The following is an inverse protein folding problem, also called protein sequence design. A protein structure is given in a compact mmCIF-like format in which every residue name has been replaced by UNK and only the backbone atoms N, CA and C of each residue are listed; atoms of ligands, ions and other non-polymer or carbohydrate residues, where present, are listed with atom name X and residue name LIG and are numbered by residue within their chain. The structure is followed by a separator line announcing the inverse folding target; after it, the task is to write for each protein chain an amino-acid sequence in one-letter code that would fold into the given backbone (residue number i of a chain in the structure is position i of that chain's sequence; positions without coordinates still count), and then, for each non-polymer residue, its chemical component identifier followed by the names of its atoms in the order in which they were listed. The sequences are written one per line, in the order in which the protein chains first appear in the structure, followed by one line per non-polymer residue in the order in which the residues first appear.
data_IF_329873341654
#
_entry.id   IF_329873341654
#
_cell.length_a   1.000
_cell.length_b   1.000
_cell.length_c   1.000
_cell.angle_alpha   90.00
_cell.angle_beta   90.00
_cell.angle_gamma   90.00
#
_symmetry.space_group_name_H-M   'P 1'
#
loop_
_entity.id
_entity.type
_entity.pdbx_description
1 polymer ?
#
# COMPACT_ATOMS: atom_id res chain seq x y z
N UNK A 1 -9.41 -2.92 1.00
CA UNK A 1 -10.39 -1.58 1.17
C UNK A 1 -10.81 -0.94 0.02
N UNK A 2 -11.85 -0.73 -0.17
CA UNK A 2 -12.53 -0.08 -1.65
C UNK A 2 -12.13 1.04 -1.26
N UNK A 3 -11.63 2.12 -2.56
CA UNK A 3 -10.81 3.18 -2.26
C UNK A 3 -12.44 3.99 -2.37
N UNK A 4 -12.48 5.54 -0.99
CA UNK A 4 -13.70 6.40 -1.02
C UNK A 4 -14.15 6.78 -2.58
N UNK A 5 -13.44 6.32 -3.52
CA UNK A 5 -13.75 6.75 -5.05
C UNK A 5 -15.09 6.76 -5.63
N UNK A 6 -15.48 7.97 -6.39
CA UNK A 6 -16.79 8.12 -6.40
C UNK A 6 -16.73 7.82 -7.96
N UNK A 7 -17.53 6.27 -7.57
CA UNK A 7 -17.38 5.24 -9.52
C UNK A 7 -18.74 5.93 -10.55
N UNK A 8 -18.36 5.64 -11.78
CA UNK A 8 -19.54 6.25 -12.74
C UNK A 8 -20.77 5.59 -12.06
N UNK A 9 -22.03 5.70 -12.57
CA UNK A 9 -23.41 5.60 -11.79
C UNK A 9 -23.57 4.39 -13.17
N UNK A 10 -23.35 5.00 -14.34
CA UNK A 10 -23.55 4.48 -15.87
C UNK A 10 -22.77 3.50 -15.83
N UNK A 11 -21.46 3.30 -15.58
CA UNK A 11 -20.76 2.15 -15.88
C UNK A 11 -21.48 0.76 -14.78
N UNK A 12 -21.75 1.33 -13.86
CA UNK A 12 -21.67 0.19 -12.50
C UNK A 12 -23.62 -0.57 -13.08
N UNK A 13 -24.76 0.44 -13.80
CA UNK A 13 -25.48 -0.20 -13.92
C UNK A 13 -25.50 -0.96 -15.63
N UNK A 14 -24.53 -0.90 -16.23
CA UNK A 14 -24.12 -1.53 -17.40
C UNK A 14 -24.06 -2.70 -17.28
N UNK A 15 -23.04 -3.05 -16.52
CA UNK A 15 -22.44 -4.13 -16.06
C UNK A 15 -21.28 -3.96 -14.86
N UNK A 16 -21.17 -4.43 -13.83
CA UNK A 16 -20.82 -4.52 -12.67
C UNK A 16 -19.80 -5.64 -12.64
N UNK A 17 -19.78 -6.68 -13.02
CA UNK A 17 -18.45 -7.07 -13.35
C UNK A 17 -17.23 -7.17 -14.23
N UNK A 18 -18.06 -6.39 -15.25
CA UNK A 18 -17.08 -5.52 -15.85
C UNK A 18 -16.38 -4.49 -15.32
N UNK A 19 -16.91 -3.68 -14.58
CA UNK A 19 -16.63 -2.39 -14.27
C UNK A 19 -15.15 -2.96 -13.07
N UNK A 20 -15.42 -4.09 -12.35
CA UNK A 20 -14.15 -4.37 -11.78
C UNK A 20 -12.63 -4.78 -12.66
N UNK A 21 -13.40 -5.02 -13.37
CA UNK A 21 -11.93 -4.95 -14.94
C UNK A 21 -11.41 -3.94 -15.25
N UNK A 22 -12.69 -2.73 -15.59
CA UNK A 22 -12.16 -1.65 -16.46
C UNK A 22 -13.18 -0.82 -15.40
N UNK A 23 -12.57 -0.14 -14.43
CA UNK A 23 -12.95 0.81 -13.76
C UNK A 23 -13.10 1.91 -14.40
N UNK A 24 -14.30 2.86 -14.14
CA UNK A 24 -14.26 4.28 -14.69
C UNK A 24 -14.87 5.26 -13.33
N UNK A 25 -14.13 6.34 -13.49
CA UNK A 25 -14.42 7.51 -12.34
C UNK A 25 -14.07 8.76 -12.96
N UNK A 26 -13.62 9.91 -11.76
CA UNK A 26 -13.36 11.01 -11.98
C UNK A 26 -12.02 11.65 -11.97
N UNK A 27 -11.62 11.02 -11.76
CA UNK A 27 -10.07 11.10 -11.19
C UNK A 27 -9.08 12.02 -12.37
N UNK A 28 -7.50 11.94 -12.21
CA UNK A 28 -6.52 12.90 -12.75
C UNK A 28 -5.94 11.49 -14.02
N UNK A 29 -6.61 10.26 -13.65
CA UNK A 29 -6.08 9.16 -14.51
C UNK A 29 -7.30 8.16 -14.85
N UNK A 30 -7.24 7.68 -15.92
CA UNK A 30 -8.10 6.77 -16.82
C UNK A 30 -7.47 5.28 -16.64
N UNK A 31 -8.00 4.32 -16.49
CA UNK A 31 -8.12 2.64 -16.52
C UNK A 31 -7.08 2.68 -18.25
N UNK A 32 -6.19 2.01 -18.53
CA UNK A 32 -5.89 1.44 -19.85
C UNK A 32 -6.26 0.19 -20.36
N UNK A 33 -5.53 -0.59 -18.63
CA UNK A 33 -5.21 -2.01 -18.65
C UNK A 33 -4.27 -1.98 -17.70
N UNK A 34 -4.94 -3.38 -17.41
CA UNK A 34 -4.67 -4.45 -16.34
C UNK A 34 -4.08 -5.97 -16.26
N UNK A 35 -2.56 -6.12 -16.52
CA UNK A 35 -2.19 -7.44 -16.64
C UNK A 35 -2.27 -8.14 -14.94
N UNK A 36 -2.59 -9.02 -14.42
CA UNK A 36 -2.59 -9.82 -13.53
C UNK A 36 -1.88 -9.63 -12.94
N UNK A 37 -1.82 -9.69 -11.87
CA UNK A 37 0.04 -9.80 -10.89
C UNK A 37 0.92 -9.16 -11.69
N UNK A 38 1.37 -8.53 -12.54
CA UNK A 38 2.40 -7.61 -13.20
C UNK A 38 2.25 -6.56 -13.11
N UNK A 39 0.83 -5.06 -13.96
CA UNK A 39 0.91 -3.83 -14.24
C UNK A 39 -0.31 -3.72 -14.57
N UNK A 40 -0.55 -2.70 -14.03
CA UNK A 40 -1.55 -1.70 -14.09
C UNK A 40 -1.18 -0.17 -15.02
N UNK A 41 -2.05 -0.52 -15.90
CA UNK A 41 -1.50 1.03 -16.86
C UNK A 41 -2.52 1.88 -17.26
N UNK A 42 -2.21 3.37 -16.87
CA UNK A 42 -3.04 4.19 -16.65
C UNK A 42 -2.62 5.38 -17.29
N UNK A 43 -3.97 5.80 -18.14
CA UNK A 43 -3.20 7.01 -19.32
C UNK A 43 -3.99 8.41 -18.40
N UNK A 44 -2.90 9.43 -18.48
CA UNK A 44 -3.84 11.04 -18.22
C UNK A 44 -5.10 10.94 -18.62
N UNK A 45 -5.86 11.83 -17.77
CA UNK A 45 -7.39 12.10 -17.79
C UNK A 45 -7.05 13.64 -18.68
N UNK A 46 -7.56 13.64 -19.72
CA UNK A 46 -6.74 15.08 -20.32
C UNK A 46 -8.27 16.19 -20.03
N UNK A 47 -9.04 15.54 -20.20
CA UNK A 47 -10.79 16.07 -19.63
C UNK A 47 -11.24 16.47 -17.78
N UNK A 48 -9.69 16.23 -17.21
CA UNK A 48 -9.75 16.14 -15.72
C UNK A 48 -9.49 17.72 -15.26
N UNK A 49 -10.88 17.78 -14.17
CA UNK A 49 -11.49 19.23 -13.65
C UNK A 49 -10.48 19.89 -12.96
N UNK A 50 -9.62 19.00 -12.17
CA UNK A 50 -8.78 19.53 -11.32
C UNK A 50 -7.41 20.34 -11.75
N UNK A 51 -6.67 21.13 -10.92
CA UNK A 51 -5.33 21.51 -11.31
C UNK A 51 -4.28 21.29 -12.36
N UNK A 52 -4.53 21.31 -13.64
CA UNK A 52 -3.69 20.52 -14.51
C UNK A 52 -2.09 20.72 -14.29
N UNK A 53 -1.27 21.68 -13.34
CA UNK A 53 -0.61 22.26 -12.90
C UNK A 53 -0.24 22.09 -11.28
N UNK A 54 0.93 21.45 -11.33
CA UNK A 54 1.65 21.45 -10.36
C UNK A 54 2.83 22.44 -10.40
N UNK A 55 3.25 23.26 -9.30
CA UNK A 55 4.21 24.01 -9.63
C UNK A 55 5.59 23.37 -10.22
N UNK A 56 6.23 23.93 -10.81
CA UNK A 56 7.33 23.30 -12.01
C UNK A 56 8.58 23.30 -10.59
N UNK A 57 8.96 22.50 -10.25
CA UNK A 57 10.53 21.89 -9.49
C UNK A 57 10.70 20.37 -9.86
N UNK A 58 11.34 20.71 -11.14
CA UNK A 58 12.60 19.55 -11.26
C UNK A 58 12.09 18.47 -12.27
N UNK A 59 12.35 18.49 -13.46
CA UNK A 59 11.98 16.95 -14.15
C UNK A 59 10.75 16.59 -14.58
N UNK A 60 10.25 17.30 -15.86
CA UNK A 60 9.31 16.70 -16.58
C UNK A 60 9.20 15.31 -17.13
N UNK A 61 8.68 14.48 -16.25
CA UNK A 61 7.83 13.81 -17.01
C UNK A 61 6.83 13.80 -17.76
N UNK A 62 7.48 14.11 -19.16
CA UNK A 62 6.48 14.02 -20.57
C UNK A 62 5.61 12.65 -20.67
N UNK A 63 6.02 11.37 -19.69
CA UNK A 63 5.07 10.51 -20.29
C UNK A 63 3.50 10.61 -19.55
N UNK A 64 2.59 10.75 -20.49
CA UNK A 64 1.33 10.96 -20.55
C UNK A 64 0.37 9.63 -19.84
N UNK A 65 1.25 8.84 -20.02
CA UNK A 65 0.81 7.11 -19.03
C UNK A 65 2.02 6.82 -17.76
N UNK A 66 1.14 7.28 -16.46
CA UNK A 66 2.16 6.22 -15.43
C UNK A 66 1.76 4.34 -15.46
N UNK A 67 2.16 4.02 -15.52
CA UNK A 67 2.43 2.33 -15.17
C UNK A 67 2.91 2.32 -13.68
N UNK A 68 1.79 1.38 -12.75
CA UNK A 68 1.79 1.08 -11.77
C UNK A 68 2.30 -0.37 -11.33
N UNK A 69 3.13 -0.93 -11.52
CA UNK A 69 3.94 -2.20 -11.74
C UNK A 69 3.11 -2.87 -10.30
N UNK A 70 2.42 -3.56 -10.28
CA UNK A 70 2.26 -4.99 -9.07
C UNK A 70 3.53 -5.62 -9.19
N UNK A 71 3.71 -5.64 -8.01
CA UNK A 71 4.83 -6.42 -7.43
C UNK A 71 4.07 -7.41 -6.31
N UNK A 72 3.63 -8.67 -6.75
CA UNK A 72 3.07 -9.44 -5.89
C UNK A 72 4.32 -9.84 -5.10
N UNK A 73 4.78 -9.41 -4.20
CA UNK A 73 6.03 -10.21 -3.21
C UNK A 73 6.25 -9.06 -2.85
N UNK A 74 7.13 -9.37 -1.35
CA UNK A 74 7.95 -8.21 -0.74
C UNK A 74 9.45 -8.90 -1.02
N UNK A 75 10.08 -9.89 -2.01
CA UNK A 75 11.02 -10.40 -2.43
C UNK A 75 11.76 -9.57 -3.28
N UNK A 76 11.25 -8.48 -4.18
CA UNK A 76 11.17 -7.86 -5.39
C UNK A 76 11.55 -6.20 -5.26
N UNK A 77 11.50 -5.56 -4.08
CA UNK A 77 12.22 -4.35 -3.95
C UNK A 77 13.69 -4.43 -3.91
N UNK A 78 13.94 -5.31 -3.48
CA UNK A 78 15.46 -5.37 -3.53
C UNK A 78 16.14 -5.52 -4.78
N UNK A 79 15.64 -6.04 -6.12
CA UNK A 79 16.31 -6.38 -7.58
C UNK A 79 15.81 -5.38 -8.35
N UNK A 80 14.47 -4.47 -8.01
CA UNK A 80 13.71 -4.15 -9.26
C UNK A 80 14.22 -2.32 -8.89
N UNK A 81 14.49 -2.02 -8.07
CA UNK A 81 15.09 -0.31 -7.71
C UNK A 81 16.26 -0.48 -8.73
N UNK A 82 16.83 -1.58 -8.97
CA UNK A 82 18.36 -1.44 -9.55
C UNK A 82 17.82 -1.73 -11.12
N UNK A 83 16.80 -2.25 -11.49
CA UNK A 83 17.05 -2.58 -13.29
C UNK A 83 15.68 -2.03 -14.15
N UNK A 84 14.62 -1.17 -12.99
CA UNK A 84 13.67 -0.38 -13.60
C UNK A 84 13.99 1.07 -12.10
N UNK A 85 13.44 2.24 -12.60
CA UNK A 85 13.42 3.22 -12.02
C UNK A 85 11.80 2.98 -11.62
N UNK A 86 11.92 2.76 -10.89
CA UNK A 86 10.42 2.50 -10.12
C UNK A 86 10.54 3.86 -9.16
N UNK A 87 9.66 4.51 -9.84
CA UNK A 87 9.56 5.68 -8.81
C UNK A 87 9.58 6.04 -7.35
N UNK A 88 8.44 4.98 -7.00
CA UNK A 88 8.82 4.58 -5.31
C UNK A 88 8.11 3.00 -5.70
N UNK A 89 9.02 2.63 -4.54
CA UNK A 89 8.47 1.27 -3.57
C UNK A 89 7.82 1.37 -2.39
N UNK A 90 6.71 0.75 -2.29
CA UNK A 90 6.10 0.23 -1.02
C UNK A 90 6.54 -0.90 -0.39
N UNK A 91 6.39 -1.39 0.93
CA UNK A 91 6.46 -2.66 1.56
C UNK A 91 7.99 -3.21 2.11
N UNK A 92 8.88 -1.98 2.00
CA UNK A 92 10.02 -2.25 2.71
C UNK A 92 9.91 -3.26 4.28
N UNK A 93 10.62 -3.82 4.57
CA UNK A 93 10.69 -4.23 5.85
C UNK A 93 11.84 -3.82 6.50
N UNK A 94 12.13 -3.46 7.95
CA UNK A 94 13.19 -2.72 8.81
C UNK A 94 14.62 -3.29 8.43
N UNK A 95 14.81 -4.49 7.94
CA UNK A 95 16.10 -5.09 7.42
C UNK A 95 16.73 -4.87 5.98
N UNK A 96 15.33 -4.16 5.14
CA UNK A 96 15.93 -4.27 4.03
C UNK A 96 16.30 -2.49 3.79
N UNK A 97 15.90 -1.70 5.08
CA UNK A 97 16.06 -0.08 4.89
C UNK A 97 17.97 0.21 4.71
N UNK A 98 18.58 -0.33 5.51
CA UNK A 98 20.34 -0.36 5.24
C UNK A 98 20.71 -0.60 4.33
N UNK A 99 20.45 -1.34 3.62
CA UNK A 99 20.39 -1.87 1.72
C UNK A 99 19.99 -0.59 1.19
N UNK A 100 18.59 0.02 1.10
CA UNK A 100 18.30 0.96 0.48
C UNK A 100 19.15 1.92 0.91
N UNK A 101 19.39 2.50 1.69
CA UNK A 101 20.01 3.94 2.32
C UNK A 101 21.04 4.00 1.67
N UNK A 102 22.02 2.82 1.94
CA UNK A 102 23.82 2.69 0.90
C UNK A 102 23.72 2.78 -0.26
N UNK A 103 22.23 2.30 -0.92
CA UNK A 103 22.01 2.45 -2.73
C UNK A 103 21.70 3.60 -2.51
N UNK A 104 21.98 4.51 -1.59
CA UNK A 104 21.17 5.99 -1.89
C UNK A 104 19.96 6.68 -2.13
N UNK A 105 19.55 5.50 -2.19
CA UNK A 105 17.94 5.69 -1.87
C UNK A 105 17.26 6.13 -0.73
N UNK A 106 16.22 7.53 -1.18
CA UNK A 106 15.34 7.53 0.03
C UNK A 106 14.75 7.10 0.28
N UNK A 107 14.25 6.93 1.91
CA UNK A 107 13.57 5.76 2.86
C UNK A 107 12.44 7.16 3.05
N UNK A 108 11.06 7.14 2.97
CA UNK A 108 9.82 7.73 3.06
C UNK A 108 9.44 6.75 4.86
N UNK A 109 9.45 7.25 5.68
CA UNK A 109 8.34 6.84 6.59
C UNK A 109 6.97 7.64 7.24
N UNK A 110 6.16 6.61 6.77
CA UNK A 110 4.68 7.05 7.25
C UNK A 110 3.93 6.44 8.28
N UNK A 111 3.45 7.57 9.43
CA UNK A 111 3.07 6.85 10.43
C UNK A 111 2.08 5.92 10.04
N UNK A 112 2.11 4.50 10.70
CA UNK A 112 0.79 3.23 10.10
C UNK A 112 -0.43 4.14 10.75
N UNK A 113 -1.33 3.63 9.51
CA UNK A 113 -2.64 3.98 10.09
C UNK A 113 -3.77 2.56 10.68
N UNK A 114 -2.47 1.80 10.74
CA UNK A 114 -3.58 0.20 11.43
C UNK A 114 -1.93 -0.35 12.20
N UNK A 115 -3.54 -0.90 13.52
CA UNK A 115 -2.76 -1.44 14.27
C UNK A 115 -2.41 -3.12 13.54
N UNK A 116 -1.72 -4.31 14.43
CA UNK A 116 -1.57 -5.70 14.09
C UNK A 116 -1.91 -5.88 15.41
N UNK A 117 -2.89 -6.71 16.08
CA UNK A 117 -3.29 -7.73 16.78
C UNK A 117 -3.92 -9.36 16.43
N UNK A 118 -3.99 -9.70 17.39
CA UNK A 118 -3.99 -11.23 17.70
C UNK A 118 -5.72 -11.06 18.08
N UNK A 119 -6.77 -11.66 17.16
CA UNK A 119 -8.28 -12.07 17.17
C UNK A 119 -8.16 -13.08 18.08
N UNK A 120 -9.11 -13.14 18.65
CA UNK A 120 -9.64 -14.29 19.52
C UNK A 120 -11.16 -14.40 19.26
N UNK A 121 -12.03 -15.97 18.99
CA UNK A 121 -13.14 -15.89 18.72
C UNK A 121 -13.97 -16.37 20.14
N UNK A 122 -14.45 -15.33 20.48
CA UNK A 122 -14.68 -14.94 21.95
C UNK A 122 -16.07 -16.15 21.99
N UNK A 123 -16.88 -16.31 20.43
CA UNK A 123 -17.96 -17.51 21.23
C UNK A 123 -16.93 -18.92 20.77
N UNK A 124 -16.09 -19.08 20.80
CA UNK A 124 -15.81 -20.62 20.95
C UNK A 124 -14.92 -21.33 22.00
N UNK A 125 -14.79 -22.12 22.68
CA UNK A 125 -14.01 -22.99 23.86
C UNK A 125 -12.88 -22.90 23.19
N UNK A 126 -11.51 -22.21 23.64
CA UNK A 126 -11.36 -21.94 25.40
C UNK A 126 -11.63 -20.48 25.63
N UNK A 127 -11.80 -19.79 24.57
CA UNK A 127 -11.60 -18.28 24.09
C UNK A 127 -12.75 -17.98 24.67
N UNK A 128 -13.77 -18.19 24.93
CA UNK A 128 -15.21 -18.07 25.56
C UNK A 128 -14.93 -17.55 26.84
N UNK A 129 -14.23 -18.14 27.91
CA UNK A 129 -13.70 -17.67 28.93
C UNK A 129 -12.71 -16.53 29.20
N UNK A 130 -13.20 -15.19 29.47
CA UNK A 130 -12.22 -14.16 29.72
C UNK A 130 -10.87 -14.48 30.83
N UNK A 131 -10.69 -15.65 31.70
CA UNK A 131 -9.38 -15.82 32.18
C UNK A 131 -8.44 -16.57 31.15
N UNK A 132 -9.12 -17.44 30.32
CA UNK A 132 -7.92 -17.55 28.95
C UNK A 132 -7.56 -16.44 28.26
N UNK A 133 -8.25 -15.98 27.96
CA UNK A 133 -7.49 -14.61 27.30
C UNK A 133 -6.93 -13.97 27.80
N UNK A 134 -6.82 -13.43 29.27
CA UNK A 134 -5.76 -12.82 29.91
C UNK A 134 -4.69 -13.62 30.04
N UNK A 135 -4.82 -15.26 30.54
CA UNK A 135 -3.46 -15.84 30.31
C UNK A 135 -2.84 -15.76 29.33
N UNK A 136 -3.44 -16.01 28.00
CA UNK A 136 -2.57 -16.01 26.55
C UNK A 136 -2.02 -14.57 26.41
N UNK A 137 -2.85 -12.97 27.00
CA UNK A 137 -2.32 -11.94 26.75
C UNK A 137 -1.40 -11.87 27.64
N UNK A 138 -1.02 -12.27 28.82
CA UNK A 138 0.17 -12.02 30.03
C UNK A 138 1.23 -13.09 29.39
N UNK A 139 1.01 -13.86 28.57
CA UNK A 139 2.03 -15.22 28.21
C UNK A 139 2.98 -14.48 27.15
N UNK A 140 2.31 -13.62 26.14
CA UNK A 140 2.70 -13.28 24.97
C UNK A 140 3.68 -11.92 25.88
N UNK A 141 5.24 -11.92 24.87
CA UNK A 141 6.33 -10.88 25.96
C UNK A 141 6.06 -9.78 24.04
N UNK A 142 5.38 -9.19 24.46
CA UNK A 142 4.86 -8.13 23.11
C UNK A 142 6.29 -7.01 23.16
N UNK A 143 7.20 -6.80 23.91
CA UNK A 143 8.59 -5.97 23.52
C UNK A 143 9.39 -6.77 22.35
N UNK A 144 9.54 -8.32 23.12
CA UNK A 144 10.47 -8.90 22.53
C UNK A 144 10.20 -9.02 21.14
N UNK A 145 8.90 -9.21 20.49
CA UNK A 145 8.35 -9.39 19.30
C UNK A 145 8.63 -7.80 18.72
N UNK A 146 8.09 -6.70 19.34
CA UNK A 146 8.53 -5.73 18.32
C UNK A 146 9.94 -5.43 18.32
N UNK A 147 10.58 -5.91 19.20
CA UNK A 147 12.53 -5.59 19.14
C UNK A 147 12.62 -6.66 18.21
N UNK A 148 11.92 -8.28 18.09
CA UNK A 148 13.04 -9.15 16.99
C UNK A 148 12.78 -8.53 15.64
N UNK A 149 11.19 -7.89 15.26
CA UNK A 149 10.53 -7.81 13.71
C UNK A 149 10.49 -6.06 13.58
N UNK A 150 10.91 -5.22 14.72
CA UNK A 150 10.95 -3.96 14.45
C UNK A 150 11.83 -2.89 14.76
N UNK A 151 12.81 -4.03 15.23
CA UNK A 151 13.85 -3.24 15.93
C UNK A 151 13.92 -2.17 16.54
N UNK A 152 14.74 -1.08 16.64
CA UNK A 152 15.03 0.28 17.37
C UNK A 152 14.25 1.45 17.10
N UNK A 153 13.10 1.22 16.30
CA UNK A 153 12.90 2.23 15.30
C UNK A 153 11.63 2.77 16.55
N UNK A 154 11.53 4.52 16.40
CA UNK A 154 10.89 4.93 17.37
C UNK A 154 9.56 4.71 17.29
N UNK A 155 8.76 4.08 18.55
CA UNK A 155 7.32 3.86 17.91
C UNK A 155 6.94 5.41 17.77
N UNK A 156 5.61 5.37 17.03
CA UNK A 156 5.10 6.61 16.76
C UNK A 156 4.72 7.35 18.26
N UNK A 157 4.38 8.69 18.35
CA UNK A 157 4.26 9.20 19.89
C UNK A 157 3.03 8.75 20.11
N UNK A 158 2.49 8.23 20.99
CA UNK A 158 1.09 7.90 21.53
C UNK A 158 0.51 9.65 21.84
N UNK A 159 -0.03 9.97 20.90
CA UNK A 159 -1.05 11.28 21.16
C UNK A 159 -1.89 11.17 22.38
#
# INVERSE_FOLDING_TARGET
MAPFGIASPKAIRENVEEFWQNPVGTGPFRFESWDQGQEVRLARNEEWWGPTSRPRRGRRSERGSGRLPLHPGQHRARGGAHRQPALRADGLTPDDVPSVEQAGLQVLTRPPLNVSYMAMNMEKAPFDDPQVRQAVVSAINMQEIVQAFFGTRPRSPRT
#
